data_IF_851864290292
#
_entry.id   IF_851864290292
#
_cell.length_a   1.000
_cell.length_b   1.000
_cell.length_c   1.000
_cell.angle_alpha   90.00
_cell.angle_beta   90.00
_cell.angle_gamma   90.00
#
_symmetry.space_group_name_H-M   'P 1'
#
loop_
_entity.id
_entity.type
_entity.pdbx_description
1 polymer ?
#
# COMPACT_ATOMS: atom_id res chain seq x y z
N UNK A 1 7.54 0.05 -9.28
CA UNK A 1 8.15 -1.00 -8.70
C UNK A 1 7.22 -2.44 -8.44
N UNK A 2 7.88 -3.55 -9.08
CA UNK A 2 7.55 -4.79 -9.34
C UNK A 2 6.33 -5.72 -8.40
N UNK A 3 5.71 -6.13 -8.14
CA UNK A 3 4.51 -6.73 -8.27
C UNK A 3 5.79 -8.50 -7.46
N UNK A 4 6.91 -8.85 -8.61
CA UNK A 4 7.67 -9.59 -8.48
C UNK A 4 8.73 -9.89 -7.07
N UNK A 5 9.08 -8.19 -6.65
CA UNK A 5 9.86 -8.05 -5.62
C UNK A 5 8.93 -8.49 -4.05
N UNK A 6 8.45 -8.61 -3.99
CA UNK A 6 7.30 -9.31 -2.80
C UNK A 6 6.56 -10.56 -3.38
N UNK A 7 6.38 -10.94 -4.28
CA UNK A 7 5.93 -11.90 -4.24
C UNK A 7 6.51 -13.38 -4.69
N UNK A 8 7.82 -13.53 -5.05
CA UNK A 8 9.03 -13.98 -4.99
C UNK A 8 9.05 -14.42 -3.81
N UNK A 9 9.95 -13.50 -2.47
CA UNK A 9 9.98 -13.65 -1.38
C UNK A 9 8.92 -14.61 -0.40
N UNK A 10 7.52 -14.06 -0.81
CA UNK A 10 6.39 -15.10 -0.59
C UNK A 10 6.60 -16.33 -0.69
N UNK A 11 6.89 -16.63 -1.97
CA UNK A 11 6.76 -18.19 -2.67
C UNK A 11 7.95 -18.94 -2.44
N UNK A 12 9.10 -18.51 -1.83
CA UNK A 12 10.57 -18.62 -1.35
C UNK A 12 10.46 -18.94 0.21
N UNK A 13 9.13 -18.48 1.01
CA UNK A 13 9.37 -18.90 2.21
C UNK A 13 8.36 -19.99 2.76
N UNK A 14 7.95 -20.12 1.91
CA UNK A 14 7.15 -21.61 1.73
C UNK A 14 7.49 -22.63 1.53
N UNK A 15 8.71 -22.88 0.41
CA UNK A 15 9.36 -23.44 -0.24
C UNK A 15 9.30 -24.81 0.16
N UNK A 16 9.48 -25.31 1.66
CA UNK A 16 9.43 -26.58 2.15
C UNK A 16 8.23 -27.41 2.25
N UNK A 17 6.85 -26.53 1.77
CA UNK A 17 5.72 -27.32 2.04
C UNK A 17 5.70 -28.09 0.14
N UNK A 18 6.29 -27.88 -0.35
CA UNK A 18 6.47 -28.58 -1.62
C UNK A 18 5.33 -28.07 -2.46
N UNK A 19 4.47 -28.83 -2.98
CA UNK A 19 3.41 -28.87 -3.78
C UNK A 19 2.56 -27.77 -3.62
N UNK A 20 2.11 -27.59 -2.33
CA UNK A 20 1.70 -26.57 -1.83
C UNK A 20 2.33 -25.14 -1.44
N UNK A 21 3.32 -24.78 -1.30
CA UNK A 21 4.02 -23.54 -1.05
C UNK A 21 3.60 -22.52 -1.80
N UNK A 22 2.43 -22.43 -2.61
CA UNK A 22 2.37 -21.55 -3.34
C UNK A 22 0.73 -20.64 -2.84
N UNK A 23 0.48 -21.59 -2.31
CA UNK A 23 -0.95 -21.48 -1.50
C UNK A 23 -1.07 -20.39 -0.66
N UNK A 24 -0.29 -20.21 0.12
CA UNK A 24 -0.09 -18.50 1.05
C UNK A 24 0.15 -17.25 0.05
N UNK A 25 1.13 -17.52 -0.87
CA UNK A 25 1.26 -16.28 -1.78
C UNK A 25 -0.24 -16.04 -2.41
N UNK A 26 -0.50 -16.65 -2.95
CA UNK A 26 -1.92 -16.91 -4.06
C UNK A 26 -3.19 -16.24 -3.16
N UNK A 27 -3.38 -16.65 -2.06
CA UNK A 27 -4.52 -16.48 -1.23
C UNK A 27 -4.22 -14.75 -0.19
N UNK A 28 -2.74 -14.78 0.09
CA UNK A 28 -2.50 -13.33 0.07
C UNK A 28 -2.58 -12.36 -0.94
N UNK A 29 -2.38 -12.34 -2.43
CA UNK A 29 -2.54 -11.68 -3.51
C UNK A 29 -4.32 -11.44 -3.57
N UNK A 30 -4.77 -12.24 -3.84
CA UNK A 30 -6.00 -12.47 -4.42
C UNK A 30 -7.33 -11.47 -3.15
N UNK A 31 -6.74 -12.07 -1.64
CA UNK A 31 -7.08 -10.98 -0.80
C UNK A 31 -6.77 -9.46 -0.80
N UNK A 32 -5.54 -9.38 -1.06
CA UNK A 32 -4.99 -8.12 -1.41
C UNK A 32 -5.82 -7.48 -2.56
N UNK A 33 -6.34 -7.78 -3.61
CA UNK A 33 -7.16 -7.42 -4.53
C UNK A 33 -8.32 -7.32 -4.10
N UNK A 34 -9.18 -8.31 -3.68
CA UNK A 34 -10.20 -7.95 -2.97
C UNK A 34 -10.39 -7.35 -2.01
N UNK A 35 -9.13 -6.65 -1.06
CA UNK A 35 -9.32 -5.65 -0.11
C UNK A 35 -9.60 -4.39 -1.53
N UNK A 36 -8.39 -4.12 -1.75
CA UNK A 36 -9.01 -3.16 -3.03
C UNK A 36 -9.96 -2.60 -3.32
N UNK A 37 -10.51 -3.76 -4.39
CA UNK A 37 -11.93 -3.78 -4.66
C UNK A 37 -13.07 -3.50 -4.00
N UNK A 38 -12.84 -3.91 -3.03
CA UNK A 38 -13.82 -3.84 -1.40
C UNK A 38 -13.84 -1.87 -1.17
N UNK A 39 -12.44 -1.77 -1.19
CA UNK A 39 -12.21 -0.41 -0.64
C UNK A 39 -13.16 0.81 -1.82
N UNK A 40 -12.65 0.09 -2.94
CA UNK A 40 -12.66 1.00 -4.68
C UNK A 40 -14.77 1.15 -4.37
N UNK A 41 -15.34 0.10 -3.82
CA UNK A 41 -16.63 -0.38 -4.06
C UNK A 41 -17.41 0.33 -2.39
N UNK A 42 -16.66 0.90 -1.24
CA UNK A 42 -17.14 1.03 -0.06
C UNK A 42 -16.67 2.82 -0.18
N UNK A 43 -16.13 2.96 -0.58
CA UNK A 43 -15.67 4.66 -0.12
C UNK A 43 -15.92 5.65 -1.70
N UNK A 44 -16.79 6.19 -1.50
CA UNK A 44 -16.94 7.61 -2.47
C UNK A 44 -16.12 7.99 -3.12
N UNK A 45 -15.89 7.65 -4.37
CA UNK A 45 -14.84 8.06 -4.95
C UNK A 45 -15.14 8.58 -6.30
N UNK A 46 -14.64 9.41 -7.24
CA UNK A 46 -14.87 9.67 -8.37
C UNK A 46 -13.39 9.51 -9.77
N UNK A 47 -13.45 8.93 -10.42
CA UNK A 47 -12.16 9.05 -11.06
C UNK A 47 -11.96 9.95 -12.01
N UNK A 48 -11.03 10.94 -12.59
CA UNK A 48 -11.08 12.34 -13.25
C UNK A 48 -11.93 12.42 -14.07
N UNK A 49 -11.83 11.30 -15.12
CA UNK A 49 -12.79 11.27 -15.95
C UNK A 49 -13.96 10.66 -16.27
N UNK A 50 -14.83 10.35 -14.91
CA UNK A 50 -16.04 10.26 -14.79
C UNK A 50 -17.05 10.97 -13.94
N UNK A 51 -17.99 11.48 -14.76
CA UNK A 51 -19.24 12.26 -14.03
C UNK A 51 -20.04 11.43 -13.13
N UNK A 52 -19.69 10.30 -12.63
CA UNK A 52 -20.96 9.59 -11.45
C UNK A 52 -19.70 9.05 -10.29
N UNK A 53 -20.16 9.18 -9.37
CA UNK A 53 -19.32 8.75 -8.59
C UNK A 53 -19.34 7.57 -8.07
N UNK A 54 -18.30 6.86 -8.06
CA UNK A 54 -18.56 5.03 -7.64
C UNK A 54 -18.42 4.87 -5.95
N UNK A 55 -18.93 4.02 -5.47
CA UNK A 55 -19.14 3.66 -4.26
C UNK A 55 -20.73 3.91 -3.51
N UNK A 56 -20.58 3.89 -2.00
CA UNK A 56 -21.68 4.55 -1.12
C UNK A 56 -21.84 5.80 -1.65
N UNK A 57 -23.23 6.20 -1.60
CA UNK A 57 -23.35 7.72 -1.64
C UNK A 57 -23.03 8.04 -0.84
N UNK A 58 -22.38 9.27 -0.93
CA UNK A 58 -21.86 10.46 0.18
C UNK A 58 -21.81 11.94 -0.77
N UNK A 59 -22.55 12.96 0.25
CA UNK A 59 -22.62 14.26 -0.11
C UNK A 59 -21.06 15.03 0.01
N UNK A 60 -19.83 13.86 0.12
CA UNK A 60 -18.57 14.77 -0.27
C UNK A 60 -18.31 15.42 -1.23
N UNK A 61 -17.58 16.36 -1.23
CA UNK A 61 -16.99 16.85 -2.29
C UNK A 61 -15.52 15.67 -3.51
N UNK A 62 -15.75 15.82 -4.56
CA UNK A 62 -14.72 15.37 -4.99
C UNK A 62 -13.56 14.79 -4.59
N UNK A 63 -13.04 16.44 -4.93
CA UNK A 63 -11.66 16.57 -4.19
C UNK A 63 -11.37 15.91 -2.58
N UNK A 64 -12.37 15.45 -1.54
CA UNK A 64 -11.96 15.17 -0.34
C UNK A 64 -12.30 13.44 -0.48
N UNK A 65 -12.76 12.82 -1.62
CA UNK A 65 -12.97 11.77 -2.02
C UNK A 65 -11.93 10.85 -2.35
N UNK A 66 -11.40 11.67 -3.19
CA UNK A 66 -9.64 12.09 -4.12
C UNK A 66 -8.99 11.66 -2.62
N UNK A 67 -8.92 12.66 -1.80
CA UNK A 67 -7.85 12.73 -0.63
C UNK A 67 -7.64 11.80 0.12
N UNK A 68 -9.20 10.71 0.32
CA UNK A 68 -9.77 10.05 0.69
C UNK A 68 -8.81 8.53 0.31
N UNK A 69 -9.29 8.33 -1.01
CA UNK A 69 -8.87 7.69 -1.60
C UNK A 69 -7.43 6.86 -1.97
N UNK A 70 -6.73 8.28 -1.93
CA UNK A 70 -4.85 7.92 -1.97
C UNK A 70 -4.58 7.76 -0.51
N UNK A 71 -4.87 8.20 0.40
CA UNK A 71 -5.01 7.96 1.86
C UNK A 71 -4.70 6.37 1.91
N UNK A 72 -5.90 6.16 1.72
CA UNK A 72 -6.07 4.62 1.80
C UNK A 72 -5.26 3.39 1.13
N UNK A 73 -5.06 3.89 -0.38
CA UNK A 73 -3.92 3.38 -1.02
C UNK A 73 -2.60 3.53 -0.30
N UNK A 74 -2.31 4.52 0.47
CA UNK A 74 -0.87 4.74 0.96
C UNK A 74 -0.79 3.67 1.82
N UNK A 75 -1.66 3.04 2.71
CA UNK A 75 -1.62 2.27 3.89
C UNK A 75 -1.14 0.86 3.50
N UNK A 76 -1.96 0.26 2.29
CA UNK A 76 -1.00 -1.03 2.10
C UNK A 76 0.89 -1.13 1.18
N UNK A 77 0.91 0.19 0.64
CA UNK A 77 2.07 0.47 0.75
C UNK A 77 3.60 0.47 1.83
N UNK A 78 2.63 1.62 2.91
CA UNK A 78 3.50 1.61 4.14
C UNK A 78 3.30 -0.04 4.68
N UNK A 79 2.33 -0.87 5.17
CA UNK A 79 2.84 -2.00 5.69
C UNK A 79 3.70 -3.04 4.88
N UNK A 80 3.72 -2.89 3.63
CA UNK A 80 4.58 -3.60 2.52
C UNK A 80 5.94 -3.54 3.01
N UNK A 81 6.51 -1.95 3.27
CA UNK A 81 7.77 -1.69 3.82
C UNK A 81 7.99 -1.75 5.01
N UNK A 82 6.78 -2.02 6.09
CA UNK A 82 7.23 -3.00 7.27
C UNK A 82 7.64 -4.21 7.47
N UNK A 83 6.75 -4.81 6.48
CA UNK A 83 6.74 -6.41 6.20
C UNK A 83 8.24 -6.96 5.74
N UNK A 84 8.75 -5.63 4.96
CA UNK A 84 10.17 -5.85 3.93
C UNK A 84 11.53 -5.69 5.34
N UNK A 85 11.11 -4.61 6.27
CA UNK A 85 11.93 -4.19 7.21
C UNK A 85 11.98 -5.30 8.36
N UNK A 86 10.69 -6.13 8.95
CA UNK A 86 10.45 -6.79 9.66
C UNK A 86 11.00 -8.62 9.45
N UNK A 87 11.48 -8.75 8.20
CA UNK A 87 11.82 -9.63 7.11
C UNK A 87 13.68 -9.62 7.60
N UNK A 88 13.92 -8.08 7.73
CA UNK A 88 15.77 -7.92 7.68
C UNK A 88 15.58 -7.98 9.04
N UNK A 89 14.90 -7.39 10.46
CA UNK A 89 15.31 -7.19 11.39
C UNK A 89 15.22 -8.40 12.37
N UNK A 90 14.25 -9.49 11.58
CA UNK A 90 13.96 -10.73 12.49
C UNK A 90 15.06 -11.80 12.03
N UNK A 91 15.35 -11.73 10.57
CA UNK A 91 16.21 -12.91 10.39
C UNK A 91 15.83 -14.04 9.88
N UNK A 92 14.24 -13.73 9.20
CA UNK A 92 13.31 -14.60 8.91
C UNK A 92 13.11 -15.19 7.50
N UNK A 93 14.49 -14.19 6.79
CA UNK A 93 14.27 -14.41 5.36
C UNK A 93 15.70 -14.41 4.70
N UNK A 94 16.34 -15.34 4.32
CA UNK A 94 17.48 -15.24 3.69
C UNK A 94 17.96 -14.12 2.08
N UNK A 95 16.55 -14.45 1.51
CA UNK A 95 16.17 -13.66 0.30
C UNK A 95 16.12 -11.96 0.40
N UNK A 96 15.71 -11.28 1.53
CA UNK A 96 15.60 -10.32 1.94
C UNK A 96 16.73 -9.66 2.81
N UNK A 97 17.44 -8.55 1.52
CA UNK A 97 18.68 -7.87 2.15
C UNK A 97 18.28 -7.18 2.39
N UNK A 98 19.20 -5.47 3.84
CA UNK A 98 19.16 -4.73 3.87
C UNK A 98 19.21 -3.64 3.07
N UNK A 99 19.80 -3.62 2.10
CA UNK A 99 19.82 -2.53 0.55
C UNK A 99 18.61 -3.31 -0.20
N UNK A 100 17.93 -4.39 -0.15
CA UNK A 100 16.98 -4.30 -1.16
C UNK A 100 15.63 -3.58 -0.13
N UNK A 101 15.32 -3.82 1.22
CA UNK A 101 14.57 -3.35 1.94
C UNK A 101 14.86 -1.57 1.67
N UNK A 102 16.01 -0.78 1.49
CA UNK A 102 16.41 0.60 1.39
C UNK A 102 15.56 1.04 0.06
N UNK A 103 16.13 0.13 -0.90
CA UNK A 103 15.85 0.29 -2.59
C UNK A 103 13.97 0.34 -2.42
N UNK A 104 13.06 -0.52 -1.69
CA UNK A 104 12.13 -0.56 -1.76
C UNK A 104 11.80 0.68 -1.15
N UNK A 105 11.81 1.11 -0.04
CA UNK A 105 11.54 2.17 0.57
C UNK A 105 11.84 3.58 -0.17
N UNK A 106 13.05 3.84 -0.91
CA UNK A 106 13.41 5.03 -1.72
C UNK A 106 12.57 4.86 -3.13
N UNK A 107 12.34 3.85 -3.41
CA UNK A 107 11.15 3.53 -4.75
C UNK A 107 9.63 3.82 -4.38
N UNK A 108 9.46 3.97 -3.41
CA UNK A 108 8.32 4.46 -2.31
C UNK A 108 8.07 5.83 -2.11
N UNK A 109 9.37 5.96 -1.76
CA UNK A 109 9.15 7.74 -1.21
C UNK A 109 9.31 8.14 -2.44
N UNK A 110 9.55 8.26 -3.73
CA UNK A 110 9.87 8.54 -5.09
C UNK A 110 8.84 8.41 -5.23
N UNK A 111 8.02 7.47 -5.34
CA UNK A 111 6.23 7.17 -6.05
C UNK A 111 5.88 8.37 -5.24
N UNK A 112 5.39 8.49 -4.05
CA UNK A 112 4.97 9.41 -3.06
C UNK A 112 4.72 11.48 -4.14
N UNK A 113 6.25 11.73 -4.44
CA UNK A 113 5.89 13.10 -4.48
C UNK A 113 4.50 13.35 -5.68
N UNK A 114 5.09 12.47 -6.91
CA UNK A 114 3.51 12.65 -7.83
C UNK A 114 1.97 12.55 -6.86
N UNK A 115 2.25 11.84 -6.37
CA UNK A 115 0.95 10.69 -5.73
C UNK A 115 0.25 12.01 -4.79
N UNK A 116 1.37 12.73 -4.29
CA UNK A 116 1.10 13.95 -3.34
C UNK A 116 0.68 15.03 -4.13
N UNK A 117 1.20 15.46 -5.72
CA UNK A 117 0.67 16.05 -6.09
C UNK A 117 -0.64 16.05 -7.12
N UNK A 118 -0.83 14.60 -7.34
CA UNK A 118 -2.48 14.14 -7.49
C UNK A 118 -3.49 14.92 -6.59
N UNK A 119 -3.04 14.81 -5.11
CA UNK A 119 -3.87 15.52 -3.97
C UNK A 119 -3.69 17.01 -4.11
N UNK A 120 -2.96 17.82 -3.42
CA UNK A 120 -2.33 18.99 -3.92
C UNK A 120 -3.06 19.96 -4.74
N UNK A 121 -2.95 19.14 -6.22
CA UNK A 121 -2.90 20.49 -7.24
C UNK A 121 -4.46 20.46 -7.49
N UNK A 122 -5.57 19.11 -7.38
CA UNK A 122 -6.96 19.34 -7.40
C UNK A 122 -7.49 20.66 -6.32
N UNK A 123 -6.91 20.32 -5.34
CA UNK A 123 -7.48 21.23 -3.86
C UNK A 123 -6.44 22.72 -4.11
N UNK A 124 -5.78 22.74 -5.05
CA UNK A 124 -5.26 24.24 -5.54
C UNK A 124 -5.95 24.87 -6.45
N UNK A 125 -6.84 23.64 -7.61
CA UNK A 125 -7.50 24.32 -8.37
C UNK A 125 -9.03 24.96 -8.06
N UNK A 126 -9.32 24.18 -6.73
CA UNK A 126 -10.80 24.33 -5.98
C UNK A 126 -10.55 25.56 -5.28
N UNK A 127 -9.35 26.46 -5.11
CA UNK A 127 -8.99 28.01 -4.60
C UNK A 127 -8.43 27.41 -3.30
N UNK A 128 -8.06 26.41 -2.63
CA UNK A 128 -7.63 25.92 -1.36
C UNK A 128 -6.24 26.76 -1.33
N UNK A 129 -5.40 27.40 -0.15
CA UNK A 129 -4.32 27.82 -0.19
C UNK A 129 -3.21 26.97 -0.89
N UNK A 130 -2.03 27.59 -1.08
CA UNK A 130 -0.89 26.75 -1.72
C UNK A 130 -0.33 26.06 -0.44
N UNK A 131 -0.42 26.53 0.46
CA UNK A 131 0.25 25.87 1.73
C UNK A 131 -0.31 24.73 2.31
N UNK A 132 -2.22 24.72 2.31
CA UNK A 132 -2.72 23.79 2.95
C UNK A 132 -3.72 22.81 1.80
N UNK A 133 -3.00 23.04 0.72
CA UNK A 133 -2.95 21.95 -0.42
C UNK A 133 -2.02 20.90 -0.39
N UNK A 134 -0.63 21.69 -0.32
CA UNK A 134 0.79 21.17 -0.09
C UNK A 134 0.84 19.97 1.24
N UNK A 135 -0.05 20.50 2.23
CA UNK A 135 -0.04 19.82 3.47
C UNK A 135 -0.68 18.67 3.25
N UNK A 136 -2.08 18.67 2.96
CA UNK A 136 -2.81 17.68 2.65
C UNK A 136 -1.97 16.39 1.98
N UNK A 137 -1.27 16.92 0.60
CA UNK A 137 -0.50 15.96 0.15
C UNK A 137 0.76 15.64 0.54
N UNK A 138 0.87 16.03 1.58
CA UNK A 138 1.84 15.43 2.31
C UNK A 138 1.47 14.73 3.34
N UNK A 139 0.42 15.22 4.01
CA UNK A 139 -0.21 14.64 5.19
C UNK A 139 -0.32 12.97 4.93
N UNK A 140 -1.26 12.68 3.37
CA UNK A 140 -1.73 11.68 3.05
C UNK A 140 -0.71 11.03 2.67
N UNK A 141 0.85 11.10 2.89
CA UNK A 141 1.77 10.28 2.46
C UNK A 141 2.61 9.65 3.84
N UNK A 142 2.37 10.60 4.86
CA UNK A 142 2.45 10.42 6.21
C UNK A 142 1.92 9.03 6.96
N UNK A 143 0.92 8.43 6.22
CA UNK A 143 0.10 7.07 6.55
C UNK A 143 0.63 5.75 6.64
N UNK A 144 2.10 6.42 5.42
CA UNK A 144 3.06 5.05 5.16
C UNK A 144 3.87 4.92 6.24
N UNK A 145 4.66 5.70 7.02
CA UNK A 145 5.86 5.28 7.64
C UNK A 145 5.23 5.31 8.91
N UNK A 146 3.75 5.26 9.09
CA UNK A 146 3.08 4.60 10.09
C UNK A 146 2.86 3.72 9.92
N UNK A 147 2.13 3.01 9.21
CA UNK A 147 1.62 1.71 8.60
C UNK A 147 3.09 0.73 8.49
N UNK A 148 3.73 1.16 7.91
CA UNK A 148 5.60 0.46 8.23
C UNK A 148 5.98 0.40 9.78
N UNK A 149 5.71 1.18 10.53
CA UNK A 149 6.01 1.17 12.31
C UNK A 149 4.92 0.31 12.80
N UNK A 150 3.77 0.48 12.53
CA UNK A 150 3.07 -0.41 12.96
C UNK A 150 2.99 -1.99 12.44
N UNK A 151 3.21 -2.17 11.34
CA UNK A 151 3.91 -3.28 10.98
C UNK A 151 5.20 -4.00 11.44
N UNK A 152 6.00 -3.32 11.58
CA UNK A 152 7.47 -4.06 12.41
C UNK A 152 7.22 -4.50 13.46
N UNK A 153 6.51 -3.03 14.12
CA UNK A 153 6.03 -3.65 15.90
C UNK A 153 4.84 -4.77 15.84
N UNK A 154 4.15 -5.17 15.56
CA UNK A 154 3.46 -5.90 14.77
C UNK A 154 3.76 -7.67 14.40
N UNK A 155 4.86 -7.45 13.89
CA UNK A 155 5.35 -8.76 12.94
C UNK A 155 6.06 -9.77 13.87
N UNK A 156 5.95 -9.66 15.50
CA UNK A 156 6.98 -10.61 16.28
C UNK A 156 5.59 -11.30 16.52
N UNK A 157 3.99 -11.16 15.98
CA UNK A 157 2.85 -11.72 16.46
C UNK A 157 2.49 -12.55 14.86
N UNK A 158 2.98 -12.09 14.00
CA UNK A 158 2.56 -11.95 12.13
C UNK A 158 3.69 -12.85 11.61
N UNK A 159 4.35 -13.50 12.20
CA UNK A 159 5.68 -14.12 11.64
C UNK A 159 5.49 -15.24 10.89
N UNK A 160 4.51 -16.18 11.42
CA UNK A 160 3.47 -17.16 10.38
C UNK A 160 2.82 -16.83 9.33
N UNK A 161 2.69 -15.42 9.39
CA UNK A 161 1.23 -14.75 8.42
C UNK A 161 2.54 -14.14 7.48
N UNK A 162 3.84 -14.03 7.27
CA UNK A 162 4.52 -13.49 6.57
C UNK A 162 4.05 -13.23 4.62
N UNK A 163 4.38 -14.57 4.37
CA UNK A 163 4.17 -14.89 3.54
C UNK A 163 3.08 -14.36 2.85
N UNK A 164 1.49 -14.26 3.61
CA UNK A 164 0.26 -13.78 2.90
C UNK A 164 0.19 -12.12 3.15
N UNK A 165 1.03 -11.46 3.82
CA UNK A 165 1.12 -10.08 3.92
C UNK A 165 2.19 -9.45 2.53
N UNK A 166 3.14 -10.55 2.38
CA UNK A 166 3.65 -9.80 1.14
C UNK A 166 3.01 -10.04 0.20
N UNK A 167 2.25 -11.00 -0.03
CA UNK A 167 1.78 -11.18 -1.37
C UNK A 167 0.59 -10.50 -1.21
N UNK A 168 -0.37 -10.21 0.07
CA UNK A 168 -1.56 -9.16 0.06
C UNK A 168 -1.41 -7.65 -0.30
N UNK A 169 0.41 -7.04 0.07
CA UNK A 169 0.53 -6.17 -0.59
C UNK A 169 0.87 -5.67 -1.86
N UNK A 170 1.12 -6.96 -2.57
CA UNK A 170 1.71 -7.23 -4.13
C UNK A 170 0.48 -7.12 -4.48
N UNK A 171 -0.66 -7.77 -4.28
CA UNK A 171 -2.10 -7.81 -4.89
C UNK A 171 -2.72 -6.56 -4.98
N UNK A 172 -2.79 -5.64 -3.27
CA UNK A 172 -3.24 -4.53 -3.18
C UNK A 172 -2.15 -3.18 -4.39
N UNK A 173 -1.52 -3.74 -4.92
CA UNK A 173 -0.39 -2.99 -5.66
C UNK A 173 -0.90 -3.05 -7.21
N UNK A 174 -1.91 -4.30 -7.36
CA UNK A 174 -2.23 -4.17 -8.83
C UNK A 174 -3.52 -3.71 -9.06
N UNK A 175 -4.33 -3.37 -8.18
CA UNK A 175 -5.48 -2.71 -8.42
C UNK A 175 -4.97 -1.06 -8.72
#
# INVERSE_FOLDING_TARGET
>A
MCIRDRLIPALEQESDRGRLAFLPAAIGFLVGIAFLLLLDRLIPHLHMNSKEAEGIPARLKKTTMLVFAVTLHNIPEGMAVGVVYAGVLYGHQASITAAGALALSLGIAIQNFPEGAIISMPLRAEGMRKSKAFLYGTLSGVVEPLGALLTILASGFFIPLMPYLLSFAAGAMLY
#
